data_IF_408118587117
#
_entry.id   IF_408118587117
#
_cell.length_a   1.000
_cell.length_b   1.000
_cell.length_c   1.000
_cell.angle_alpha   90.00
_cell.angle_beta   90.00
_cell.angle_gamma   90.00
#
_symmetry.space_group_name_H-M   'P 1'
#
loop_
_entity.id
_entity.type
_entity.pdbx_description
1 polymer ?
#
# COMPACT_ATOMS: atom_id res chain seq x y z
N UNK A 1 -9.44 -22.63 -45.17
CA UNK A 1 -10.82 -23.13 -45.21
C UNK A 1 -11.35 -23.48 -43.45
N UNK A 2 -12.22 -22.71 -42.91
CA UNK A 2 -12.98 -22.65 -41.88
C UNK A 2 -12.74 -21.30 -40.79
N UNK A 3 -13.75 -20.62 -41.23
CA UNK A 3 -14.92 -19.21 -41.08
C UNK A 3 -15.38 -19.78 -39.44
N UNK A 4 -15.38 -19.41 -38.24
CA UNK A 4 -15.95 -19.78 -37.39
C UNK A 4 -16.66 -17.89 -37.24
N UNK A 5 -17.99 -17.64 -37.49
CA UNK A 5 -18.93 -16.82 -37.00
C UNK A 5 -18.87 -15.94 -35.95
N UNK A 6 -18.82 -14.53 -36.21
CA UNK A 6 -19.43 -13.65 -35.40
C UNK A 6 -20.74 -13.81 -34.92
N UNK A 7 -21.42 -13.29 -33.56
CA UNK A 7 -22.64 -12.79 -33.14
C UNK A 7 -22.54 -11.98 -32.54
N UNK A 8 -22.21 -10.59 -32.13
CA UNK A 8 -23.57 -9.80 -32.95
C UNK A 8 -24.64 -9.56 -31.57
N UNK A 9 -25.03 -8.99 -30.68
CA UNK A 9 -25.82 -7.60 -30.16
C UNK A 9 -25.90 -8.42 -28.74
N UNK A 10 -26.14 -7.18 -27.62
CA UNK A 10 -27.21 -6.94 -27.19
C UNK A 10 -26.50 -5.23 -26.60
N UNK A 11 -27.07 -4.42 -27.11
CA UNK A 11 -26.76 -2.71 -26.69
C UNK A 11 -28.23 -2.79 -25.74
N UNK A 12 -27.65 -2.31 -24.61
CA UNK A 12 -28.87 -2.31 -23.26
C UNK A 12 -28.62 -0.98 -23.44
N UNK A 13 -29.02 0.31 -24.08
CA UNK A 13 -29.38 1.68 -23.73
C UNK A 13 -30.50 1.86 -22.59
N UNK A 14 -30.02 2.07 -21.20
CA UNK A 14 -30.95 3.13 -20.55
C UNK A 14 -30.38 4.45 -19.99
N UNK A 15 -30.74 5.39 -20.86
CA UNK A 15 -30.77 7.25 -21.12
C UNK A 15 -31.80 7.38 -20.19
N UNK A 16 -31.57 8.32 -19.11
CA UNK A 16 -32.29 9.57 -18.77
C UNK A 16 -32.85 9.02 -17.18
N UNK A 17 -32.72 10.16 -16.18
CA UNK A 17 -33.42 11.48 -15.91
C UNK A 17 -32.15 12.22 -15.17
N UNK A 18 -31.92 13.26 -15.47
CA UNK A 18 -31.74 14.17 -14.53
C UNK A 18 -33.00 15.16 -14.30
N UNK A 19 -32.88 15.81 -13.19
CA UNK A 19 -34.04 16.55 -12.75
C UNK A 19 -33.22 17.11 -11.94
N UNK A 20 -32.83 18.46 -12.09
CA UNK A 20 -32.76 19.96 -11.67
C UNK A 20 -33.92 20.73 -11.27
N UNK A 21 -34.17 21.27 -9.99
CA UNK A 21 -34.58 22.97 -9.97
C UNK A 21 -35.11 22.50 -8.25
N UNK A 22 -34.36 24.01 -7.41
CA UNK A 22 -35.25 25.10 -6.59
C UNK A 22 -34.71 24.82 -4.94
N UNK A 23 -33.66 25.03 -4.45
CA UNK A 23 -33.89 26.64 -4.30
C UNK A 23 -34.87 27.06 -3.07
N UNK A 24 -34.48 27.62 -2.10
CA UNK A 24 -33.42 28.83 -1.74
C UNK A 24 -33.06 29.25 0.01
N UNK A 25 -31.81 30.04 -0.08
CA UNK A 25 -31.71 30.81 1.38
C UNK A 25 -31.71 30.11 2.60
N UNK A 26 -30.83 30.76 3.73
CA UNK A 26 -30.00 32.47 3.73
C UNK A 26 -29.37 32.07 4.81
N UNK A 27 -28.36 32.96 5.07
CA UNK A 27 -27.47 33.66 6.58
C UNK A 27 -26.54 32.93 6.92
N UNK A 28 -25.33 33.62 6.82
CA UNK A 28 -25.29 34.83 7.59
C UNK A 28 -25.19 34.45 9.21
N UNK A 29 -23.99 34.52 9.84
CA UNK A 29 -22.57 35.48 10.17
C UNK A 29 -21.53 34.96 10.95
N UNK A 30 -20.70 34.94 10.05
CA UNK A 30 -19.23 34.66 11.35
C UNK A 30 -18.63 36.37 11.63
N UNK A 31 -18.78 36.57 13.18
CA UNK A 31 -18.60 37.64 13.61
C UNK A 31 -17.59 37.13 15.07
N UNK A 32 -16.34 37.47 14.85
CA UNK A 32 -15.29 37.56 15.82
C UNK A 32 -15.06 36.91 17.45
N UNK A 33 -13.83 36.52 17.67
CA UNK A 33 -12.63 36.94 17.68
C UNK A 33 -11.53 36.24 19.21
N UNK A 34 -10.79 36.05 19.15
CA UNK A 34 -9.89 35.78 20.36
C UNK A 34 -8.87 35.34 19.99
N UNK A 35 -7.18 36.02 19.73
CA UNK A 35 -5.82 35.95 19.86
C UNK A 35 -5.74 36.84 20.97
N UNK A 36 -4.79 35.91 21.71
CA UNK A 36 -3.91 36.41 22.81
C UNK A 36 -2.72 35.65 22.45
N UNK A 37 -1.76 36.60 21.79
CA UNK A 37 -0.91 37.19 22.37
C UNK A 37 0.26 36.97 23.44
N UNK A 38 1.11 36.08 23.58
CA UNK A 38 2.61 36.71 24.36
C UNK A 38 3.37 36.59 23.52
N UNK A 39 3.97 37.85 23.05
CA UNK A 39 5.19 38.35 23.09
C UNK A 39 6.09 38.18 23.83
N UNK A 40 7.64 38.00 24.07
CA UNK A 40 8.84 38.51 23.27
C UNK A 40 9.80 37.59 23.61
N UNK A 41 10.82 37.49 22.22
CA UNK A 41 12.11 38.41 22.40
C UNK A 41 13.42 36.95 22.87
N UNK A 42 13.77 36.60 21.65
CA UNK A 42 15.37 37.45 21.85
C UNK A 42 16.09 37.03 20.55
N UNK A 43 16.33 38.15 20.02
CA UNK A 43 17.11 38.10 18.96
C UNK A 43 18.46 37.25 18.61
N UNK A 44 18.59 36.53 17.08
CA UNK A 44 19.70 37.07 16.59
C UNK A 44 19.64 37.69 14.70
N UNK A 45 19.81 38.51 14.14
CA UNK A 45 19.69 38.85 12.63
C UNK A 45 21.49 38.09 12.56
N UNK A 46 20.99 37.65 11.12
CA UNK A 46 22.18 37.31 10.06
C UNK A 46 21.48 37.30 8.85
N UNK A 47 21.66 38.22 7.80
CA UNK A 47 21.53 38.37 6.48
C UNK A 47 21.67 36.83 5.51
N UNK A 48 20.18 37.10 4.79
CA UNK A 48 19.91 37.47 3.77
C UNK A 48 21.12 36.41 2.48
N UNK A 49 21.24 35.30 1.84
CA UNK A 49 21.22 35.44 0.21
C UNK A 49 20.11 34.70 -0.35
N UNK A 50 19.56 35.52 -1.21
CA UNK A 50 18.34 34.60 -1.88
C UNK A 50 18.67 33.56 -2.78
N UNK A 51 17.87 33.92 -3.73
CA UNK A 51 18.04 32.48 -4.96
C UNK A 51 17.04 31.21 -4.32
N UNK A 52 15.93 31.60 -4.35
CA UNK A 52 14.48 32.17 -5.63
C UNK A 52 14.99 31.19 -6.57
N UNK A 53 13.48 30.12 -6.59
CA UNK A 53 12.93 29.18 -7.94
C UNK A 53 14.20 27.93 -8.40
N UNK A 54 13.62 26.46 -8.24
CA UNK A 54 12.54 26.24 -9.79
C UNK A 54 12.41 24.75 -9.34
N UNK A 55 11.16 24.49 -9.23
CA UNK A 55 10.58 23.15 -9.83
C UNK A 55 11.62 21.91 -9.26
N UNK A 56 10.82 21.39 -8.11
CA UNK A 56 11.22 19.94 -7.83
C UNK A 56 9.98 19.53 -9.59
N UNK A 57 11.04 19.36 -10.49
CA UNK A 57 10.74 18.40 -11.13
C UNK A 57 10.13 17.05 -10.76
N UNK A 58 9.36 16.87 -11.00
CA UNK A 58 8.70 15.17 -10.46
C UNK A 58 9.60 14.41 -12.05
N UNK A 59 11.00 14.25 -11.41
CA UNK A 59 11.82 13.07 -12.10
C UNK A 59 10.77 12.23 -12.15
N UNK A 60 10.50 11.53 -13.45
CA UNK A 60 10.12 9.95 -13.46
C UNK A 60 11.08 9.18 -13.00
N UNK A 61 10.66 8.35 -12.07
CA UNK A 61 11.62 7.71 -11.29
C UNK A 61 12.14 6.74 -12.26
N UNK A 62 12.80 6.55 -13.23
CA UNK A 62 13.46 5.37 -13.95
C UNK A 62 13.93 4.34 -13.14
N UNK A 63 12.69 3.09 -13.08
CA UNK A 63 13.44 1.81 -12.30
C UNK A 63 14.91 1.17 -13.14
N UNK A 64 15.79 0.16 -12.61
CA UNK A 64 16.71 0.03 -13.63
C UNK A 64 15.65 -1.67 -13.87
N UNK A 65 16.30 -2.33 -14.44
CA UNK A 65 15.69 -3.83 -14.94
C UNK A 65 15.66 -4.55 -13.70
N UNK A 66 16.30 -4.96 -13.15
CA UNK A 66 16.02 -5.29 -11.60
C UNK A 66 15.63 -5.03 -10.67
N UNK A 67 15.30 -3.47 -10.53
CA UNK A 67 14.01 -3.04 -9.74
C UNK A 67 12.35 -3.43 -10.31
N UNK A 68 12.88 -2.92 -11.60
CA UNK A 68 11.15 -3.44 -12.11
C UNK A 68 10.76 -4.89 -11.69
N UNK A 69 12.05 -5.62 -11.78
CA UNK A 69 11.72 -7.54 -11.76
C UNK A 69 11.31 -7.22 -10.04
N UNK A 70 12.63 -6.64 -9.10
CA UNK A 70 11.63 -7.10 -7.51
C UNK A 70 10.72 -6.53 -7.49
N UNK A 71 9.92 -5.46 -7.74
CA UNK A 71 9.15 -4.33 -7.64
C UNK A 71 7.70 -5.68 -8.00
N UNK A 72 7.84 -6.04 -9.05
CA UNK A 72 6.97 -6.78 -9.74
C UNK A 72 6.31 -8.15 -8.63
N UNK A 73 7.78 -8.72 -8.30
CA UNK A 73 7.62 -10.02 -7.63
C UNK A 73 7.11 -9.48 -6.27
N UNK A 74 7.36 -8.40 -5.05
CA UNK A 74 7.02 -8.15 -4.09
C UNK A 74 5.68 -7.38 -3.92
N UNK A 75 5.44 -7.02 -5.61
CA UNK A 75 3.68 -6.44 -5.69
C UNK A 75 2.89 -8.21 -5.59
N UNK A 76 3.63 -8.71 -6.58
CA UNK A 76 2.58 -10.08 -6.73
C UNK A 76 2.58 -10.91 -5.33
N UNK A 77 3.54 -10.91 -4.21
CA UNK A 77 3.36 -11.56 -2.45
C UNK A 77 2.21 -11.11 -1.94
N UNK A 78 2.42 -9.68 -2.51
CA UNK A 78 1.14 -8.33 -1.45
C UNK A 78 -0.02 -8.78 -2.01
N UNK A 79 -0.45 -9.01 -3.13
CA UNK A 79 -1.67 -9.44 -3.99
C UNK A 79 -2.03 -10.51 -3.89
N UNK A 80 -1.33 -11.41 -3.72
CA UNK A 80 -1.37 -12.98 -3.21
C UNK A 80 -1.77 -12.82 -1.49
N UNK A 81 -1.14 -12.59 -0.47
CA UNK A 81 -1.07 -12.61 0.74
C UNK A 81 -2.41 -11.72 0.87
N UNK A 82 -2.65 -10.55 0.85
CA UNK A 82 -3.66 -9.23 1.53
C UNK A 82 -5.24 -9.40 1.14
N UNK A 83 -5.32 -10.32 0.53
CA UNK A 83 -6.75 -10.95 0.17
C UNK A 83 -7.13 -12.67 1.38
N UNK A 84 -5.79 -13.10 1.57
CA UNK A 84 -6.04 -14.34 2.40
C UNK A 84 -6.82 -13.66 3.87
N UNK A 85 -7.83 -14.46 4.45
CA UNK A 85 -8.80 -14.52 5.12
C UNK A 85 -8.87 -12.34 5.62
N UNK A 86 -9.65 -12.50 4.45
CA UNK A 86 -10.94 -10.72 4.54
C UNK A 86 -11.05 -10.28 6.21
N UNK A 87 -11.23 -11.27 6.87
CA UNK A 87 -11.67 -11.04 8.27
C UNK A 87 -10.55 -10.30 9.15
N UNK A 88 -9.69 -10.59 9.02
CA UNK A 88 -8.16 -9.89 9.60
C UNK A 88 -7.74 -8.04 8.86
N UNK A 89 -8.40 -8.08 7.49
CA UNK A 89 -8.50 -6.58 7.38
C UNK A 89 -9.70 -6.14 7.94
N UNK A 90 -10.59 -6.14 8.50
CA UNK A 90 -12.30 -5.30 8.63
C UNK A 90 -11.38 -3.98 10.00
N UNK A 91 -12.18 -2.92 9.77
CA UNK A 91 -11.82 -2.25 10.21
C UNK A 91 -10.29 -1.74 11.03
N UNK A 92 -9.58 -1.92 9.79
CA UNK A 92 -8.24 -1.58 10.13
C UNK A 92 -8.15 -0.21 9.65
N UNK A 93 -6.79 0.62 10.40
CA UNK A 93 -6.81 2.29 9.17
C UNK A 93 -5.51 2.29 8.63
N UNK A 94 -4.04 1.39 9.18
CA UNK A 94 -3.22 1.12 8.91
C UNK A 94 -2.65 -0.13 8.42
N UNK A 95 -1.56 -0.32 7.31
CA UNK A 95 -0.72 -1.23 7.35
C UNK A 95 0.98 -1.14 7.75
N UNK A 96 1.26 -1.72 9.06
CA UNK A 96 3.03 -2.15 9.11
C UNK A 96 3.42 -3.27 8.04
N UNK A 97 4.79 -2.76 7.36
CA UNK A 97 5.04 -3.66 6.65
C UNK A 97 6.81 -3.92 7.27
N UNK A 98 6.89 -4.99 7.14
CA UNK A 98 8.32 -5.45 7.89
C UNK A 98 9.32 -5.63 6.77
N UNK A 99 10.21 -5.26 6.63
CA UNK A 99 11.01 -5.20 5.30
C UNK A 99 12.28 -5.52 5.18
N UNK A 100 12.56 -6.17 7.03
CA UNK A 100 13.74 -6.16 7.28
C UNK A 100 14.59 -7.50 6.42
N UNK A 101 13.77 -9.06 6.04
CA UNK A 101 14.00 -9.75 5.15
C UNK A 101 14.00 -9.11 3.82
N UNK A 102 13.47 -8.27 3.38
CA UNK A 102 13.45 -8.02 1.74
C UNK A 102 14.48 -7.37 1.23
N UNK A 103 15.38 -8.47 0.53
CA UNK A 103 16.42 -7.63 -0.17
C UNK A 103 16.22 -6.70 -1.54
N UNK A 104 15.54 -5.75 -1.41
CA UNK A 104 15.37 -4.71 -1.85
C UNK A 104 15.86 -3.05 -2.19
N UNK A 105 15.58 -2.20 -3.60
CA UNK A 105 16.09 -1.33 -3.43
C UNK A 105 15.01 -0.01 -2.15
N UNK A 106 15.76 1.00 -1.78
CA UNK A 106 14.66 1.98 -0.98
C UNK A 106 13.88 2.65 -2.23
N UNK A 107 14.41 3.08 -3.46
CA UNK A 107 13.22 2.97 -4.45
C UNK A 107 12.14 2.29 -4.34
N UNK A 108 12.44 0.66 -4.68
CA UNK A 108 11.57 -0.27 -4.94
C UNK A 108 10.50 -0.41 -3.49
N UNK A 109 11.37 -0.46 -1.96
CA UNK A 109 9.75 -0.03 -0.90
C UNK A 109 9.38 1.21 -1.46
N UNK A 110 9.81 2.48 -1.82
CA UNK A 110 8.88 3.57 -1.93
C UNK A 110 7.95 3.23 -3.03
N UNK A 111 7.79 2.49 -3.66
CA UNK A 111 7.01 2.44 -4.58
C UNK A 111 6.17 0.77 -4.77
N UNK A 112 6.66 0.23 -3.82
CA UNK A 112 5.59 -0.79 -2.92
C UNK A 112 4.81 -0.17 -2.12
N UNK A 113 5.16 0.60 -1.04
CA UNK A 113 4.33 1.74 -0.17
C UNK A 113 3.19 2.33 -0.46
N UNK A 114 3.78 3.13 -1.61
CA UNK A 114 2.83 3.56 -2.38
C UNK A 114 1.76 3.00 -3.16
N UNK A 115 2.08 1.74 -3.92
CA UNK A 115 1.10 0.76 -4.12
C UNK A 115 0.32 0.14 -3.13
N UNK A 116 0.62 -0.45 -2.34
CA UNK A 116 0.09 -1.28 -1.16
C UNK A 116 -1.19 -0.10 -0.25
N UNK A 117 -0.56 1.35 -0.48
CA UNK A 117 -1.87 2.32 0.07
C UNK A 117 -2.60 2.63 -1.02
N UNK A 118 -2.43 2.73 -2.49
CA UNK A 118 -3.38 2.87 -3.50
C UNK A 118 -4.56 1.50 -3.41
N UNK A 119 -4.05 -0.06 -3.19
CA UNK A 119 -4.89 -1.07 -3.45
C UNK A 119 -5.54 -1.08 -2.01
N UNK A 120 -4.70 -1.18 -0.95
CA UNK A 120 -5.71 -1.22 0.48
C UNK A 120 -6.71 0.38 0.82
N UNK A 121 -5.65 1.37 0.17
CA UNK A 121 -6.72 2.63 1.35
C UNK A 121 -6.23 3.06 2.08
N UNK A 122 -5.39 2.25 2.83
CA UNK A 122 -4.86 2.90 4.27
C UNK A 122 -3.46 3.48 4.09
N UNK A 123 -3.52 4.08 5.02
CA UNK A 123 -1.87 4.23 5.06
C UNK A 123 -0.71 3.30 5.35
N UNK A 124 0.21 3.19 4.99
CA UNK A 124 1.60 2.26 5.13
C UNK A 124 2.48 2.81 6.26
N UNK A 125 3.08 1.94 6.69
CA UNK A 125 3.98 2.37 7.35
C UNK A 125 5.48 1.44 7.74
N UNK A 126 6.70 1.70 7.59
CA UNK A 126 7.71 0.60 7.60
C UNK A 126 7.76 0.31 9.20
N UNK A 127 7.34 -1.33 9.71
CA UNK A 127 7.64 -1.54 11.37
C UNK A 127 7.83 -2.71 11.45
N UNK A 128 8.65 -3.19 12.29
CA UNK A 128 8.91 -4.61 12.45
C UNK A 128 7.80 -4.93 13.97
N UNK A 129 8.12 -6.01 14.36
CA UNK A 129 6.75 -6.55 15.33
C UNK A 129 7.27 -5.92 16.40
N UNK A 130 8.92 -5.98 16.58
CA UNK A 130 9.05 -5.32 18.03
C UNK A 130 8.90 -3.71 18.07
N UNK A 131 8.92 -2.95 16.83
CA UNK A 131 9.32 -2.06 16.83
C UNK A 131 7.60 -0.84 17.25
N UNK A 132 6.59 -2.14 16.95
CA UNK A 132 4.79 -1.90 16.33
C UNK A 132 4.79 -2.31 18.17
N UNK A 133 5.78 -3.28 18.88
CA UNK A 133 5.32 -3.75 20.89
C UNK A 133 6.00 -1.99 21.31
N UNK A 134 7.04 -1.82 21.01
CA UNK A 134 7.69 -0.27 21.73
C UNK A 134 6.55 0.56 21.74
N UNK A 135 6.29 0.87 20.57
CA UNK A 135 4.97 1.82 20.24
C UNK A 135 3.60 1.51 21.21
N UNK A 136 3.37 0.67 21.29
CA UNK A 136 2.28 0.26 22.33
C UNK A 136 0.96 -0.06 21.39
N UNK A 137 1.44 -0.61 19.75
CA UNK A 137 0.46 -0.61 18.82
C UNK A 137 0.14 -2.14 18.42
N UNK A 138 1.23 -3.19 19.20
CA UNK A 138 1.27 -4.66 19.66
C UNK A 138 1.12 -4.51 20.97
N UNK A 139 0.09 -5.16 21.80
CA UNK A 139 -0.34 -6.28 22.78
C UNK A 139 -0.61 -7.10 23.04
N UNK A 140 -1.17 -7.87 23.99
CA UNK A 140 -1.33 -9.19 23.73
C UNK A 140 -2.35 -9.79 23.52
N UNK A 141 -3.50 -8.60 23.14
CA UNK A 141 -4.20 -8.93 22.45
C UNK A 141 -3.88 -8.52 20.95
N UNK A 142 -2.91 -8.62 20.19
CA UNK A 142 -2.90 -8.23 18.87
C UNK A 142 -2.76 -6.69 18.82
N UNK A 143 -2.73 -6.24 17.73
CA UNK A 143 -2.59 -5.42 16.76
C UNK A 143 -4.61 -4.73 16.86
N UNK A 144 -5.01 -3.46 17.16
CA UNK A 144 -6.41 -3.49 16.87
C UNK A 144 -6.76 -2.62 15.84
N UNK A 145 -6.34 -1.51 15.31
CA UNK A 145 -6.40 -0.84 14.30
C UNK A 145 -5.41 -0.63 12.95
N UNK A 146 -4.86 -2.05 12.95
CA UNK A 146 -3.76 -2.49 11.56
C UNK A 146 -4.13 -3.50 11.29
N UNK A 147 -2.54 -4.20 10.75
CA UNK A 147 -1.70 -5.33 10.62
C UNK A 147 -0.88 -4.62 10.13
N UNK A 148 0.10 -5.77 10.91
CA UNK A 148 1.19 -6.21 9.89
C UNK A 148 1.85 -7.59 9.39
N UNK A 149 2.29 -6.87 7.86
CA UNK A 149 2.59 -7.72 6.42
C UNK A 149 4.53 -8.09 6.77
N UNK A 150 4.89 -9.16 6.93
CA UNK A 150 5.83 -9.88 7.16
C UNK A 150 6.22 -10.38 5.99
N UNK A 151 7.09 -9.50 5.01
CA UNK A 151 7.68 -10.66 3.74
C UNK A 151 9.13 -10.92 3.81
N UNK A 152 9.50 -12.07 2.98
CA UNK A 152 10.76 -12.41 2.54
C UNK A 152 11.20 -12.91 1.32
N UNK A 153 12.12 -13.08 1.06
CA UNK A 153 12.64 -13.01 -0.72
C UNK A 153 13.92 -13.81 -0.74
N UNK A 154 13.94 -14.93 -1.43
CA UNK A 154 15.17 -15.19 -1.86
C UNK A 154 15.19 -15.72 -3.47
N UNK A 155 16.67 -15.44 -3.96
CA UNK A 155 16.66 -16.24 -5.29
C UNK A 155 17.23 -16.83 -5.57
N UNK A 156 16.27 -17.97 -6.62
CA UNK A 156 16.79 -19.73 -6.63
C UNK A 156 17.23 -19.27 -8.10
N UNK A 157 16.66 -18.93 -9.03
CA UNK A 157 16.89 -19.30 -10.52
C UNK A 157 16.29 -17.64 -11.03
N UNK A 158 16.99 -17.37 -12.46
CA UNK A 158 16.54 -16.38 -13.19
C UNK A 158 15.02 -15.74 -12.86
N UNK A 159 13.98 -17.13 -13.12
CA UNK A 159 12.32 -16.70 -13.39
C UNK A 159 12.13 -17.60 -12.27
N UNK A 160 12.26 -17.15 -11.25
CA UNK A 160 11.51 -17.94 -9.97
C UNK A 160 12.37 -17.64 -8.64
N UNK A 161 11.36 -17.06 -7.75
CA UNK A 161 11.81 -16.46 -6.34
C UNK A 161 11.18 -17.63 -5.50
N UNK A 162 11.70 -18.01 -4.00
CA UNK A 162 11.27 -18.22 -3.23
C UNK A 162 11.14 -17.46 -2.21
N UNK A 163 9.70 -17.29 -1.13
CA UNK A 163 9.31 -16.26 -0.31
C UNK A 163 8.61 -17.09 0.61
N UNK A 164 8.59 -16.25 1.64
CA UNK A 164 7.79 -16.27 3.29
C UNK A 164 7.45 -15.26 2.90
N UNK A 165 5.78 -15.28 3.19
CA UNK A 165 4.93 -14.23 4.06
C UNK A 165 3.68 -14.32 4.97
N UNK A 166 3.77 -13.56 5.89
CA UNK A 166 2.59 -13.40 6.93
C UNK A 166 1.72 -12.59 7.19
N UNK A 167 0.61 -12.05 7.34
CA UNK A 167 -0.57 -11.30 7.78
C UNK A 167 -1.20 -11.58 8.98
N UNK A 168 -0.26 -10.90 9.83
CA UNK A 168 -0.53 -10.83 11.37
C UNK A 168 -1.60 -9.87 11.61
N UNK A 169 -2.49 -9.95 12.36
CA UNK A 169 -3.34 -8.81 13.27
C UNK A 169 -3.64 -9.67 15.12
N UNK A 170 -3.90 -10.74 15.58
CA UNK A 170 -4.42 -11.24 16.43
C UNK A 170 -3.21 -12.21 16.91
N UNK A 171 -3.41 -12.66 18.50
CA UNK A 171 -3.23 -14.35 18.29
C UNK A 171 -4.05 -15.06 17.86
N UNK A 172 -4.91 -14.94 17.54
CA UNK A 172 -6.14 -15.70 17.34
C UNK A 172 -5.51 -15.83 15.73
N UNK A 173 -4.90 -15.39 15.35
CA UNK A 173 -4.68 -14.92 13.16
C UNK A 173 -3.63 -14.57 13.04
N UNK A 174 -2.43 -15.13 12.47
CA UNK A 174 -1.73 -15.22 11.56
C UNK A 174 -1.85 -15.87 10.45
N UNK A 175 -1.84 -15.49 9.17
CA UNK A 175 -2.14 -16.44 8.04
C UNK A 175 -1.28 -16.25 7.20
N UNK A 176 -0.37 -17.53 6.37
CA UNK A 176 0.48 -16.79 5.36
C UNK A 176 1.29 -18.17 4.67
N UNK A 177 2.48 -18.32 4.38
CA UNK A 177 3.23 -19.40 3.94
C UNK A 177 4.83 -19.14 4.27
N UNK A 178 5.39 -19.84 4.74
CA UNK A 178 6.97 -19.64 4.75
C UNK A 178 7.67 -20.66 3.77
N UNK A 179 7.34 -21.25 2.95
CA UNK A 179 7.98 -21.76 1.44
C UNK A 179 7.37 -21.56 0.35
N UNK A 180 6.93 -20.30 -0.22
CA UNK A 180 6.07 -19.84 -1.89
C UNK A 180 7.12 -19.96 -2.67
N UNK A 181 6.70 -20.00 -3.72
CA UNK A 181 7.04 -19.57 -5.10
C UNK A 181 6.39 -18.92 -5.56
N UNK A 182 6.85 -17.76 -6.16
CA UNK A 182 6.43 -16.92 -7.37
C UNK A 182 7.46 -17.48 -8.43
N UNK A 183 6.64 -17.29 -9.96
CA UNK A 183 7.51 -17.70 -11.08
C UNK A 183 7.30 -16.67 -12.00
N UNK A 184 8.15 -16.63 -12.78
CA UNK A 184 7.40 -15.67 -14.08
C UNK A 184 6.86 -16.74 -14.91
N UNK A 185 5.53 -15.73 -15.35
CA UNK A 185 5.02 -16.29 -16.49
C UNK A 185 5.20 -14.95 -18.12
N UNK A 186 5.65 -15.47 -18.81
CA UNK A 186 6.35 -14.05 -20.11
C UNK A 186 6.76 -12.35 -19.06
N UNK A 187 5.93 -11.69 -19.04
CA UNK A 187 6.25 -10.64 -18.10
C UNK A 187 5.63 -10.40 -17.04
N UNK A 188 4.49 -11.79 -16.53
CA UNK A 188 4.07 -11.25 -15.28
C UNK A 188 5.27 -12.44 -14.45
N UNK A 189 4.72 -12.09 -12.85
CA UNK A 189 5.25 -12.85 -11.75
C UNK A 189 3.80 -13.23 -11.07
N UNK A 190 3.56 -14.27 -11.23
CA UNK A 190 2.52 -14.97 -10.68
C UNK A 190 3.05 -15.88 -9.57
N UNK A 191 1.87 -16.11 -8.33
CA UNK A 191 2.37 -16.82 -7.28
C UNK A 191 1.42 -18.70 -7.87
N UNK A 192 2.24 -19.63 -7.61
CA UNK A 192 1.48 -20.90 -7.78
C UNK A 192 0.81 -21.75 -6.85
N UNK A 193 -0.36 -20.89 -6.54
CA UNK A 193 -1.40 -21.35 -5.42
C UNK A 193 -1.54 -22.90 -5.10
N UNK A 194 -1.56 -23.38 -6.50
CA UNK A 194 -1.51 -25.08 -6.10
C UNK A 194 -0.39 -25.43 -4.84
N UNK A 195 0.73 -25.41 -5.29
CA UNK A 195 1.63 -25.91 -4.67
C UNK A 195 1.78 -24.93 -3.18
N UNK A 196 1.59 -23.92 -2.65
CA UNK A 196 1.25 -23.66 -1.39
C UNK A 196 0.55 -24.01 -0.58
N UNK A 197 1.61 -24.54 1.09
CA UNK A 197 1.23 -24.73 1.61
C UNK A 197 1.20 -23.53 2.98
N UNK A 198 -0.38 -23.19 3.01
CA UNK A 198 -0.67 -21.97 4.11
C UNK A 198 -0.64 -22.36 5.05
N UNK A 199 -0.38 -21.64 6.48
CA UNK A 199 -0.13 -21.90 7.82
C UNK A 199 -1.51 -20.60 8.23
N UNK A 200 -1.96 -21.56 9.39
CA UNK A 200 -3.38 -20.36 9.63
C UNK A 200 -2.47 -20.61 11.81
N UNK A 201 -2.18 -19.88 12.09
CA UNK A 201 -1.45 -20.13 13.35
C UNK A 201 -2.48 -19.20 14.56
#
# INVERSE_FOLDING_TARGET
>A
MGRKMAAVLCVALCTVWMTACGGPQAGGVHLKESRQNVSESSTNASALKEGSESDAVLGEVVLSEQEQEDLAVVKAIFDWLYPLDDALNEGIEWIALDTTELEISDVVKKQLFEYIGEQSGFSVRESTAQELKDEGLLGEQGIRTGILLTMSMQAEEADTRRFSAEKYRSPLGAIGVNDGIVQRDGTVWKIDDKQIRVFIS
#
